data_IF_104004040906
#
_entry.id   IF_104004040906
#
_cell.length_a   1.000
_cell.length_b   1.000
_cell.length_c   1.000
_cell.angle_alpha   90.00
_cell.angle_beta   90.00
_cell.angle_gamma   90.00
#
_symmetry.space_group_name_H-M   'P 1'
#
loop_
_entity.id
_entity.type
_entity.pdbx_description
1 polymer ?
#
# COMPACT_ATOMS: atom_id res chain seq x y z
N UNK A 1 -2.04 -27.43 -6.17
CA UNK A 1 -3.03 -26.53 -6.75
C UNK A 1 -2.51 -26.44 -8.10
N UNK A 2 -3.26 -26.52 -9.48
CA UNK A 2 -3.01 -26.02 -10.91
C UNK A 2 -2.80 -24.48 -10.73
N UNK A 3 -1.99 -23.71 -11.44
CA UNK A 3 -1.50 -22.92 -11.26
C UNK A 3 -2.13 -22.10 -12.65
N UNK A 4 -2.54 -21.10 -12.52
CA UNK A 4 -3.81 -20.14 -13.69
C UNK A 4 -2.50 -19.54 -14.64
N UNK A 5 -2.14 -18.96 -15.51
CA UNK A 5 -1.34 -18.20 -15.73
C UNK A 5 -2.03 -16.73 -16.12
N UNK A 6 -1.80 -15.59 -15.87
CA UNK A 6 -2.47 -14.34 -16.10
C UNK A 6 -1.46 -13.31 -16.77
N UNK A 7 -2.46 -13.01 -18.13
CA UNK A 7 -1.89 -11.69 -19.01
C UNK A 7 -2.95 -10.26 -18.59
N UNK A 8 -2.32 -9.55 -19.27
CA UNK A 8 -3.11 -8.35 -18.80
C UNK A 8 -4.51 -8.22 -19.00
N UNK A 9 -5.38 -7.35 -18.23
CA UNK A 9 -6.82 -7.45 -18.53
C UNK A 9 -7.33 -8.30 -17.27
N UNK A 10 -6.44 -9.32 -16.92
CA UNK A 10 -7.44 -10.58 -16.56
C UNK A 10 -8.05 -10.57 -15.23
N UNK A 11 -9.54 -11.18 -14.53
CA UNK A 11 -10.09 -11.29 -13.71
C UNK A 11 -9.86 -11.97 -13.13
N UNK A 12 -9.20 -12.10 -11.82
CA UNK A 12 -8.98 -13.60 -11.03
C UNK A 12 -10.07 -13.65 -9.77
N UNK A 13 -10.74 -14.72 -10.44
CA UNK A 13 -12.43 -15.14 -10.42
C UNK A 13 -12.80 -16.13 -9.62
N UNK A 14 -11.59 -16.94 -9.39
CA UNK A 14 -11.54 -18.59 -8.71
C UNK A 14 -11.67 -18.41 -7.50
N UNK A 15 -12.03 -18.74 -6.47
CA UNK A 15 -12.42 -18.28 -4.75
C UNK A 15 -10.75 -19.87 -4.42
N UNK A 16 -10.05 -19.77 -4.07
CA UNK A 16 -8.92 -20.50 -3.82
C UNK A 16 -8.06 -20.91 -5.11
N UNK A 17 -7.78 -20.16 -5.99
CA UNK A 17 -7.57 -20.16 -6.92
C UNK A 17 -5.68 -19.63 -7.09
N UNK A 18 -4.69 -20.46 -7.52
CA UNK A 18 -3.55 -19.95 -7.57
C UNK A 18 -3.05 -19.27 -8.79
N UNK A 19 -3.08 -18.20 -8.60
CA UNK A 19 -2.26 -17.44 -10.29
C UNK A 19 -1.11 -16.96 -10.16
N UNK A 20 -0.43 -16.88 -11.86
CA UNK A 20 0.94 -16.60 -11.79
C UNK A 20 1.19 -16.30 -12.85
N UNK A 21 2.14 -14.83 -12.57
CA UNK A 21 2.73 -14.58 -14.35
C UNK A 21 4.17 -15.68 -14.87
N UNK A 22 3.55 -16.36 -15.93
CA UNK A 22 4.73 -16.67 -16.95
C UNK A 22 5.31 -16.26 -17.67
N UNK A 23 5.33 -14.78 -17.80
CA UNK A 23 6.44 -13.96 -18.13
C UNK A 23 5.99 -12.70 -17.63
N UNK A 24 7.41 -11.18 -17.66
CA UNK A 24 7.02 -9.61 -17.72
C UNK A 24 5.87 -9.32 -18.80
N UNK A 25 4.77 -8.63 -18.01
CA UNK A 25 3.90 -7.99 -19.48
C UNK A 25 4.12 -6.48 -19.11
N UNK A 26 3.75 -6.03 -20.12
CA UNK A 26 3.56 -4.67 -20.50
C UNK A 26 2.42 -4.02 -21.04
N UNK A 27 1.25 -4.07 -20.17
CA UNK A 27 -0.12 -3.75 -20.30
C UNK A 27 -0.41 -2.37 -21.02
N UNK A 28 -1.28 -2.50 -21.61
CA UNK A 28 -1.30 -1.04 -22.45
C UNK A 28 -2.76 -0.29 -21.76
N UNK A 29 -3.60 -0.95 -21.07
CA UNK A 29 -4.21 -0.23 -20.74
C UNK A 29 -4.58 -0.59 -18.70
N UNK A 30 -5.30 0.32 -17.80
CA UNK A 30 -5.34 0.32 -16.32
C UNK A 30 -7.10 -0.52 -16.03
N UNK A 31 -7.16 -1.25 -15.13
CA UNK A 31 -6.04 -1.92 -14.48
C UNK A 31 -5.69 -2.90 -15.10
N UNK A 32 -4.34 -3.41 -14.86
CA UNK A 32 -3.70 -4.52 -15.37
C UNK A 32 -3.98 -5.95 -14.99
N UNK A 33 -4.49 -6.05 -13.68
CA UNK A 33 -5.36 -7.60 -12.95
C UNK A 33 -6.33 -6.81 -12.17
N UNK A 34 -7.47 -7.24 -12.02
CA UNK A 34 -8.56 -7.53 -11.62
C UNK A 34 -8.58 -8.50 -10.45
N UNK A 35 -8.90 -8.69 -9.19
CA UNK A 35 -9.46 -9.80 -8.33
C UNK A 35 -10.33 -9.29 -7.44
N UNK A 36 -10.69 -10.46 -7.63
CA UNK A 36 -12.87 -10.34 -7.27
C UNK A 36 -13.27 -11.85 -6.73
N UNK A 37 -12.42 -12.40 -6.23
CA UNK A 37 -12.31 -13.56 -5.67
C UNK A 37 -12.09 -13.81 -3.87
N UNK A 38 -12.47 -14.33 -3.33
CA UNK A 38 -11.75 -14.57 -1.94
C UNK A 38 -10.40 -15.55 -2.07
N UNK A 39 -9.65 -15.67 -1.04
CA UNK A 39 -8.37 -16.52 -1.08
C UNK A 39 -7.77 -16.84 -2.19
N UNK A 40 -7.40 -15.75 -3.31
CA UNK A 40 -6.99 -15.74 -4.40
C UNK A 40 -5.33 -15.54 -3.78
N UNK A 41 -4.66 -16.35 -4.05
CA UNK A 41 -2.80 -16.10 -4.43
C UNK A 41 -2.70 -15.98 -5.92
N UNK A 42 -2.14 -15.01 -5.75
CA UNK A 42 -1.22 -14.12 -6.97
C UNK A 42 0.21 -14.13 -7.12
N UNK A 43 0.85 -15.11 -7.68
CA UNK A 43 2.41 -15.21 -7.63
C UNK A 43 2.83 -14.71 -8.63
N UNK A 44 3.93 -13.49 -8.75
CA UNK A 44 4.45 -13.00 -9.63
C UNK A 44 5.76 -13.31 -10.39
N UNK A 45 6.73 -14.70 -9.56
CA UNK A 45 7.44 -15.01 -9.53
C UNK A 45 8.53 -14.53 -10.43
N UNK A 46 8.98 -13.55 -9.23
CA UNK A 46 9.99 -12.33 -10.30
C UNK A 46 9.80 -11.48 -11.31
N UNK A 47 8.40 -11.58 -11.88
CA UNK A 47 7.95 -10.85 -13.06
C UNK A 47 7.47 -9.92 -12.73
N UNK A 48 7.75 -8.97 -14.02
CA UNK A 48 7.29 -7.60 -13.93
C UNK A 48 5.78 -7.26 -14.59
N UNK A 49 4.94 -6.81 -13.90
CA UNK A 49 3.69 -5.90 -14.30
C UNK A 49 4.14 -4.78 -14.41
N UNK A 50 3.82 -4.34 -15.65
CA UNK A 50 3.89 -2.58 -16.29
C UNK A 50 3.18 -2.14 -17.23
N UNK A 51 2.80 -0.72 -17.29
CA UNK A 51 2.49 -0.15 -18.08
C UNK A 51 3.36 1.16 -18.67
N UNK A 52 3.57 1.39 -20.14
CA UNK A 52 3.75 2.23 -20.68
C UNK A 52 2.93 3.48 -21.00
N UNK A 53 3.71 4.83 -20.55
CA UNK A 53 2.28 5.90 -20.90
C UNK A 53 2.29 6.86 -19.49
N UNK A 54 0.96 7.29 -19.61
CA UNK A 54 0.40 8.05 -18.40
C UNK A 54 0.13 6.68 -16.96
N UNK A 55 0.64 7.38 -15.93
CA UNK A 55 0.77 6.25 -15.11
C UNK A 55 -0.99 7.07 -14.33
N UNK A 56 -1.87 5.88 -15.17
CA UNK A 56 -3.41 6.16 -14.55
C UNK A 56 -3.96 4.70 -14.18
N UNK A 57 -4.52 4.56 -13.32
CA UNK A 57 -5.32 3.58 -13.04
C UNK A 57 -4.07 2.63 -12.05
N UNK A 58 -4.94 1.00 -11.89
CA UNK A 58 -4.05 0.33 -10.95
C UNK A 58 -3.17 -0.41 -11.61
N UNK A 59 -2.05 -1.09 -10.65
CA UNK A 59 -1.45 -2.11 -11.79
C UNK A 59 -2.37 -3.67 -11.20
N UNK A 60 -2.59 -3.77 -10.05
CA UNK A 60 -2.89 -4.59 -9.13
C UNK A 60 -4.57 -4.14 -8.58
N UNK A 61 -5.84 -4.29 -8.80
CA UNK A 61 -6.88 -3.84 -8.06
C UNK A 61 -8.09 -5.30 -7.61
N UNK A 62 -8.69 -5.11 -6.30
CA UNK A 62 -9.64 -5.64 -5.83
C UNK A 62 -10.48 -4.82 -6.65
N UNK A 63 -11.29 -5.17 -7.75
CA UNK A 63 -12.45 -4.03 -8.18
C UNK A 63 -13.31 -4.94 -9.29
N UNK A 64 -14.54 -5.28 -9.32
CA UNK A 64 -14.99 -5.87 -10.80
C UNK A 64 -15.53 -4.49 -11.51
N UNK A 65 -14.52 -4.33 -12.32
CA UNK A 65 -14.53 -2.96 -13.74
C UNK A 65 -14.16 -1.76 -12.64
N UNK A 66 -15.46 -0.80 -12.73
CA UNK A 66 -15.07 0.54 -12.25
C UNK A 66 -15.20 0.74 -10.53
N UNK A 67 -16.08 -0.52 -9.85
CA UNK A 67 -16.19 -0.63 -8.64
C UNK A 67 -16.02 -1.47 -7.93
N UNK A 68 -15.00 -0.80 -6.38
CA UNK A 68 -14.59 -1.77 -5.85
C UNK A 68 -15.15 -2.97 -5.21
N UNK A 69 -14.50 -4.12 -5.02
CA UNK A 69 -15.50 -5.29 -4.60
C UNK A 69 -14.15 -5.90 -2.80
N UNK A 70 -15.55 -6.45 -2.21
CA UNK A 70 -14.62 -6.82 -0.95
C UNK A 70 -13.85 -8.03 -1.55
N UNK A 71 -12.79 -7.99 -1.40
CA UNK A 71 -12.12 -10.08 -1.29
C UNK A 71 -11.34 -9.92 -0.11
N UNK A 72 -11.67 -11.36 0.50
CA UNK A 72 -10.65 -11.79 1.97
C UNK A 72 -10.21 -12.49 1.41
N UNK A 73 -8.94 -12.44 1.92
CA UNK A 73 -7.52 -13.98 2.59
C UNK A 73 -6.66 -13.62 0.58
N UNK A 74 -6.68 -12.54 0.19
CA UNK A 74 -6.04 -12.73 -1.14
C UNK A 74 -4.20 -11.98 -0.35
N UNK A 75 -3.81 -13.21 -1.26
CA UNK A 75 -1.80 -13.30 -1.18
C UNK A 75 -1.32 -12.30 -2.58
N UNK A 76 -0.71 -11.71 -2.28
CA UNK A 76 -0.17 -11.10 -3.88
C UNK A 76 1.68 -10.61 -3.70
N UNK A 77 2.13 -11.34 -4.08
CA UNK A 77 3.78 -11.67 -3.76
C UNK A 77 4.26 -11.84 -5.12
N UNK A 78 5.91 -11.57 -4.64
CA UNK A 78 6.85 -12.10 -5.42
C UNK A 78 7.24 -11.68 -6.81
N UNK A 79 6.98 -10.10 -6.79
CA UNK A 79 7.46 -9.33 -8.46
C UNK A 79 7.08 -7.64 -8.26
N UNK A 80 7.47 -7.19 -9.60
CA UNK A 80 7.47 -5.56 -9.50
C UNK A 80 6.22 -5.40 -10.41
N UNK A 81 5.70 -4.04 -9.78
CA UNK A 81 4.68 -3.45 -10.23
C UNK A 81 5.03 -2.32 -10.61
N UNK A 82 5.03 -1.29 -11.85
CA UNK A 82 5.42 -0.08 -12.05
C UNK A 82 4.88 0.53 -13.19
N UNK A 83 4.70 1.86 -12.95
CA UNK A 83 4.22 2.73 -14.57
C UNK A 83 2.83 3.04 -14.67
N UNK A 84 2.01 2.49 -13.26
CA UNK A 84 0.61 3.05 -12.83
C UNK A 84 0.54 4.24 -12.16
N UNK A 85 -0.55 4.70 -11.78
CA UNK A 85 -0.98 5.63 -10.84
C UNK A 85 -1.66 4.93 -9.50
N UNK A 86 -1.72 3.85 -9.29
CA UNK A 86 -1.14 3.09 -8.36
C UNK A 86 -0.62 1.60 -8.20
N UNK A 87 0.44 1.08 -7.73
CA UNK A 87 0.84 -0.05 -7.86
C UNK A 87 -0.03 -1.25 -7.71
N UNK A 88 -0.33 -1.27 -6.30
CA UNK A 88 -1.52 -2.08 -5.87
C UNK A 88 -2.39 -1.42 -4.91
N UNK A 89 -3.91 -1.42 -5.35
CA UNK A 89 -5.05 -0.97 -4.60
C UNK A 89 -6.17 -2.11 -3.87
N UNK A 90 -5.67 -2.13 -2.95
CA UNK A 90 -6.92 -2.62 -1.54
C UNK A 90 -8.08 -1.74 -1.81
N UNK A 91 -9.18 -1.75 -2.50
CA UNK A 91 -10.60 -0.94 -2.45
C UNK A 91 -11.84 -1.89 -1.68
N UNK A 92 -12.09 -1.46 -0.79
CA UNK A 92 -13.76 -1.74 -0.14
C UNK A 92 -14.82 -0.69 -0.71
N UNK A 93 -15.82 -0.76 -0.90
CA UNK A 93 -16.60 -0.23 -1.87
C UNK A 93 -17.32 0.46 -0.21
N UNK A 94 -17.14 1.97 -0.80
CA UNK A 94 -18.27 2.40 0.41
C UNK A 94 -19.98 2.95 -0.15
N UNK A 95 -20.26 1.96 0.88
CA UNK A 95 -22.28 2.01 1.14
C UNK A 95 -22.24 3.03 2.35
N UNK A 96 -23.60 4.02 2.17
CA UNK A 96 -23.89 4.16 3.78
C UNK A 96 -23.97 2.92 4.56
N UNK A 97 -23.12 3.38 5.78
CA UNK A 97 -23.08 1.74 6.94
C UNK A 97 -22.07 1.37 6.50
N UNK A 98 -21.68 1.20 5.46
CA UNK A 98 -19.73 0.66 5.37
C UNK A 98 -19.00 1.37 5.39
N UNK A 99 -18.31 1.73 6.43
CA UNK A 99 -16.96 2.16 6.87
C UNK A 99 -15.73 1.79 6.31
N UNK A 100 -15.69 0.86 6.47
CA UNK A 100 -14.13 -0.48 6.08
C UNK A 100 -14.86 -2.03 5.96
N UNK A 101 -13.74 -2.75 5.84
CA UNK A 101 -14.14 -4.20 5.63
C UNK A 101 -12.82 -4.56 6.28
N UNK A 102 -13.15 -5.85 6.70
CA UNK A 102 -11.80 -7.30 7.01
C UNK A 102 -11.42 -7.69 5.73
N UNK A 103 -10.49 -7.39 4.96
CA UNK A 103 -10.08 -8.02 4.05
C UNK A 103 -8.41 -9.24 4.23
N UNK A 104 -8.03 -9.13 5.35
CA UNK A 104 -7.20 -10.05 5.38
C UNK A 104 -6.25 -10.34 4.52
N UNK A 105 -5.58 -9.43 3.66
CA UNK A 105 -4.98 -9.42 2.29
C UNK A 105 -3.19 -9.66 3.42
N UNK A 106 -2.68 -10.20 2.20
CA UNK A 106 -1.09 -10.32 2.45
C UNK A 106 -0.38 -9.34 1.10
N UNK A 107 0.08 -9.02 0.96
CA UNK A 107 0.72 -8.28 0.45
C UNK A 107 2.51 -8.01 0.79
N UNK A 108 3.77 -9.13 0.04
CA UNK A 108 4.57 -9.22 0.17
C UNK A 108 5.94 -9.73 -0.61
N UNK A 109 7.10 -9.47 -0.27
CA UNK A 109 7.80 -9.40 -1.38
C UNK A 109 7.59 -9.21 -2.54
N UNK A 110 7.03 -7.30 -2.75
CA UNK A 110 6.84 -6.98 -3.97
C UNK A 110 7.77 -5.14 -4.42
N UNK A 111 8.21 -5.51 -5.18
CA UNK A 111 9.19 -3.87 -5.79
C UNK A 111 7.82 -3.49 -6.08
N UNK A 112 7.28 -1.99 -5.95
CA UNK A 112 6.40 -0.75 -6.08
C UNK A 112 7.29 -0.02 -6.51
N UNK A 113 7.43 0.13 -7.81
CA UNK A 113 8.44 1.24 -8.34
C UNK A 113 7.78 2.13 -9.44
N UNK A 114 8.16 3.55 -9.39
CA UNK A 114 7.86 4.45 -10.71
C UNK A 114 6.78 4.43 -10.88
N UNK A 115 5.28 4.30 -10.03
CA UNK A 115 3.90 4.29 -9.85
C UNK A 115 3.91 5.80 -9.23
N UNK A 116 2.29 5.85 -9.18
CA UNK A 116 2.24 7.65 -8.61
C UNK A 116 2.30 7.43 -7.30
N UNK A 117 1.31 5.67 -6.97
CA UNK A 117 1.38 5.26 -5.22
C UNK A 117 1.33 4.01 -5.35
N UNK A 118 2.59 3.49 -4.42
CA UNK A 118 3.09 2.38 -4.78
C UNK A 118 2.28 1.10 -4.41
N UNK A 119 1.61 1.37 -2.92
CA UNK A 119 0.28 0.13 -2.24
C UNK A 119 -0.26 1.50 -1.69
N UNK A 120 -1.57 1.29 -2.09
CA UNK A 120 -3.34 1.88 -1.34
C UNK A 120 -3.90 0.85 -1.00
N UNK A 121 -4.48 1.08 0.46
CA UNK A 121 -5.26 0.58 1.18
C UNK A 121 -6.62 1.29 1.36
N UNK A 122 -7.81 1.45 0.42
CA UNK A 122 -8.81 2.16 0.38
C UNK A 122 -10.39 1.43 1.47
N UNK A 123 -10.32 1.98 2.91
CA UNK A 123 -11.59 1.08 3.70
C UNK A 123 -10.95 0.07 3.87
N UNK A 124 -10.10 -0.86 3.63
CA UNK A 124 -9.71 -1.76 3.39
C UNK A 124 -8.81 -2.51 4.84
N UNK A 125 -9.20 -3.13 5.52
CA UNK A 125 -9.07 -3.40 7.49
C UNK A 125 -8.14 -4.47 7.80
N UNK A 126 -7.87 -4.97 8.65
CA UNK A 126 -7.34 -6.16 8.85
C UNK A 126 -5.98 -6.64 8.02
N UNK A 127 -5.56 -5.90 7.41
CA UNK A 127 -4.18 -6.81 6.20
C UNK A 127 -2.81 -6.54 6.81
N UNK A 128 -1.81 -7.36 5.89
CA UNK A 128 -0.95 -7.67 6.56
C UNK A 128 0.12 -6.91 5.38
N UNK A 129 1.17 -6.04 5.09
CA UNK A 129 1.81 -5.56 4.18
C UNK A 129 3.42 -5.69 4.66
N UNK A 130 4.02 -6.87 4.00
CA UNK A 130 5.52 -7.35 4.55
C UNK A 130 6.54 -7.24 3.73
N UNK A 131 7.72 -7.03 4.32
CA UNK A 131 8.79 -7.50 2.72
C UNK A 131 8.83 -7.06 2.01
N UNK A 132 8.53 -5.83 1.53
CA UNK A 132 7.98 -5.24 0.07
C UNK A 132 9.21 -3.82 0.29
N UNK A 133 9.64 -3.74 -1.22
CA UNK A 133 10.69 -2.78 -1.69
C UNK A 133 9.51 -1.63 -2.11
N UNK A 134 9.03 -0.47 -1.79
CA UNK A 134 8.58 0.55 -2.20
C UNK A 134 9.04 1.59 -2.36
N UNK A 135 9.86 2.01 -3.27
CA UNK A 135 10.70 2.61 -4.43
C UNK A 135 10.40 3.76 -5.18
N UNK A 136 10.55 4.86 -5.53
CA UNK A 136 10.87 6.13 -6.56
C UNK A 136 9.71 6.30 -7.05
N UNK A 137 8.52 6.11 -5.93
CA UNK A 137 7.03 6.80 -6.71
C UNK A 137 7.12 8.03 -6.78
N UNK A 138 6.18 8.47 -7.99
CA UNK A 138 6.04 9.86 -8.67
C UNK A 138 5.03 10.70 -8.37
N UNK A 139 5.06 11.95 -8.37
CA UNK A 139 4.35 12.99 -8.34
C UNK A 139 3.43 13.09 -9.17
N UNK A 140 2.41 12.14 -9.86
CA UNK A 140 1.88 12.20 -10.57
C UNK A 140 0.42 11.98 -10.75
N UNK A 141 -0.85 12.67 -10.90
CA UNK A 141 -2.12 12.83 -11.03
C UNK A 141 -3.20 11.36 -10.11
N UNK A 142 -2.60 11.27 -9.20
CA UNK A 142 -3.91 10.89 -8.41
C UNK A 142 -4.14 11.66 -6.61
N UNK A 143 -4.94 11.50 -5.73
CA UNK A 143 -4.84 11.62 -4.44
C UNK A 143 -4.22 12.29 -3.33
N UNK A 144 -3.13 11.48 -3.63
CA UNK A 144 -1.62 11.28 -2.92
C UNK A 144 -0.58 11.35 -3.49
N UNK A 145 -0.22 11.52 -4.57
CA UNK A 145 0.57 11.84 -5.39
C UNK A 145 1.88 11.51 -5.13
N UNK A 146 2.90 10.11 -5.25
CA UNK A 146 4.33 10.25 -4.52
C UNK A 146 4.22 9.51 -3.52
N UNK A 147 3.54 8.81 -2.99
CA UNK A 147 3.44 8.53 -1.82
C UNK A 147 3.75 6.86 -1.74
N UNK A 148 4.51 6.32 -1.25
CA UNK A 148 4.60 5.14 -0.96
C UNK A 148 3.71 4.39 -0.71
N UNK A 149 3.29 4.19 0.86
CA UNK A 149 2.10 2.98 1.03
C UNK A 149 1.33 3.80 1.76
N UNK A 150 -0.13 4.01 1.30
CA UNK A 150 -1.42 5.03 1.84
C UNK A 150 -2.29 4.27 2.71
N UNK A 151 -2.87 4.16 3.78
CA UNK A 151 -3.73 4.04 4.20
C UNK A 151 -4.94 5.28 4.34
N UNK A 152 -6.07 4.48 3.58
CA UNK A 152 -7.48 5.58 3.48
C UNK A 152 -9.10 4.93 3.83
N UNK A 153 -8.99 5.87 5.76
CA UNK A 153 -10.24 5.27 6.50
C UNK A 153 -9.56 3.32 6.83
N UNK A 154 -8.60 3.33 6.95
CA UNK A 154 -8.42 2.00 6.86
C UNK A 154 -7.80 1.43 7.82
N UNK A 155 -8.11 0.47 8.90
CA UNK A 155 -8.12 0.12 10.26
C UNK A 155 -7.45 -1.07 10.51
N UNK A 156 -6.90 -1.47 11.87
CA UNK A 156 -6.37 -2.70 11.70
C UNK A 156 -5.43 -3.44 11.46
N UNK A 157 -4.48 -2.60 10.68
CA UNK A 157 -3.55 -3.23 9.44
C UNK A 157 -1.93 -3.80 10.60
N UNK A 158 -1.28 -4.22 9.90
CA UNK A 158 -0.12 -4.65 10.01
C UNK A 158 1.07 -4.59 8.79
N UNK A 159 1.95 -3.37 9.42
CA UNK A 159 2.27 -2.80 8.08
C UNK A 159 3.86 -3.18 8.77
N UNK A 160 4.56 -4.14 8.10
CA UNK A 160 6.00 -4.23 8.76
C UNK A 160 7.10 -4.70 7.86
N UNK A 161 8.21 -4.46 7.97
CA UNK A 161 9.47 -4.91 7.40
C UNK A 161 9.64 -4.47 5.91
N UNK A 162 8.71 -2.92 5.82
CA UNK A 162 9.34 -2.52 4.59
C UNK A 162 10.35 -1.79 4.37
N UNK A 163 10.76 -1.88 3.04
CA UNK A 163 11.62 -0.99 2.78
C UNK A 163 11.19 0.40 1.57
N UNK A 164 11.03 1.37 2.67
CA UNK A 164 10.38 2.70 1.80
C UNK A 164 10.56 3.76 1.03
N UNK A 165 11.41 3.94 0.18
CA UNK A 165 12.63 4.85 0.19
C UNK A 165 12.25 5.90 -1.12
N UNK A 166 12.70 7.09 -1.44
CA UNK A 166 13.21 7.72 -2.81
C UNK A 166 11.65 8.07 -2.76
N UNK A 167 10.67 8.02 -2.82
CA UNK A 167 8.74 8.11 -2.93
C UNK A 167 8.82 9.81 -2.96
N UNK A 168 8.34 10.60 -4.09
CA UNK A 168 8.45 11.52 -4.19
C UNK A 168 7.33 12.35 -2.56
N UNK A 169 6.58 12.34 -2.50
CA UNK A 169 5.88 12.46 -1.02
C UNK A 169 6.63 11.71 -0.21
N UNK A 170 5.40 11.00 0.53
CA UNK A 170 5.57 10.61 1.78
C UNK A 170 6.24 9.10 1.56
N UNK A 171 6.45 8.30 2.71
CA UNK A 171 7.44 7.10 2.75
C UNK A 171 5.60 6.38 3.04
N UNK A 172 5.35 6.28 4.23
CA UNK A 172 4.17 5.34 4.87
C UNK A 172 2.93 6.50 5.42
N UNK A 173 1.90 6.55 4.99
CA UNK A 173 0.78 7.69 5.39
C UNK A 173 -0.32 6.99 5.81
N UNK A 174 -0.88 7.55 7.34
CA UNK A 174 -1.92 7.08 7.40
C UNK A 174 -2.95 8.32 7.58
N UNK A 175 -3.86 8.08 7.05
CA UNK A 175 -4.92 8.89 5.90
C UNK A 175 -6.54 8.87 6.69
N UNK A 176 -7.19 9.65 7.13
CA UNK A 176 -8.56 9.80 6.98
C UNK A 176 -8.99 8.79 8.06
N UNK A 177 -9.05 8.99 9.06
CA UNK A 177 -9.45 8.08 10.39
C UNK A 177 -8.77 6.36 10.33
N UNK A 178 -7.42 6.67 9.78
CA UNK A 178 -6.64 5.39 9.59
C UNK A 178 -6.24 4.84 10.91
N UNK A 179 -6.76 3.78 11.80
CA UNK A 179 -7.04 3.70 13.43
C UNK A 179 -6.25 2.41 13.78
N UNK A 180 -6.02 2.39 14.59
CA UNK A 180 -5.45 1.26 15.01
C UNK A 180 -4.65 0.23 14.34
N UNK A 181 -3.82 1.00 13.80
CA UNK A 181 -2.69 -0.01 13.03
C UNK A 181 -1.84 0.15 13.42
N UNK A 182 -0.19 -1.01 13.02
CA UNK A 182 0.67 -1.32 13.64
C UNK A 182 1.52 -1.21 12.66
N UNK A 183 2.63 -0.31 12.98
CA UNK A 183 3.63 -0.09 12.03
C UNK A 183 4.78 -0.52 12.75
N UNK A 184 5.71 -1.36 12.32
CA UNK A 184 7.38 -1.72 13.06
C UNK A 184 8.05 -2.45 12.10
N UNK A 185 9.44 -2.13 12.30
CA UNK A 185 10.56 -2.59 11.84
C UNK A 185 10.55 -2.07 10.44
N UNK A 186 9.45 -0.92 9.78
CA UNK A 186 10.04 -0.47 8.85
C UNK A 186 11.23 0.64 8.57
N UNK A 187 11.82 0.35 7.46
CA UNK A 187 13.12 0.96 6.66
C UNK A 187 12.84 2.95 6.17
N UNK A 188 12.25 3.83 6.32
CA UNK A 188 12.07 4.63 5.63
C UNK A 188 12.87 5.68 5.53
N UNK A 189 13.23 5.57 4.50
CA UNK A 189 14.21 7.27 3.86
C UNK A 189 14.46 8.00 2.29
N UNK A 190 15.19 9.19 2.59
CA UNK A 190 15.03 9.65 1.83
C UNK A 190 13.63 10.41 0.65
N UNK A 191 12.49 9.67 1.82
CA UNK A 191 11.30 10.12 0.89
C UNK A 191 11.19 11.90 1.01
N UNK A 192 10.08 12.40 -0.30
CA UNK A 192 10.96 14.08 -0.53
C UNK A 192 9.78 14.83 0.39
N UNK A 193 8.98 14.00 1.42
CA UNK A 193 7.48 14.88 2.34
C UNK A 193 8.71 14.30 3.67
N UNK A 194 7.26 13.53 4.26
CA UNK A 194 7.37 12.75 5.69
C UNK A 194 7.78 11.47 5.70
N UNK A 195 8.99 10.64 6.41
CA UNK A 195 8.96 9.06 6.10
C UNK A 195 7.82 8.77 6.49
N UNK A 196 7.50 8.71 8.35
CA UNK A 196 5.93 8.06 8.73
C UNK A 196 4.93 9.62 9.03
N UNK A 197 3.70 9.27 8.34
CA UNK A 197 2.77 10.51 8.21
C UNK A 197 1.84 10.27 9.00
N UNK A 198 1.23 10.89 10.25
CA UNK A 198 -0.23 10.61 10.88
C UNK A 198 -0.93 11.49 10.88
N UNK A 199 -1.98 11.41 9.94
CA UNK A 199 -2.85 12.98 9.92
C UNK A 199 -4.41 12.73 11.21
N UNK A 200 -4.85 13.96 11.27
CA UNK A 200 -5.43 14.31 12.26
C UNK A 200 -6.76 13.36 11.87
N UNK A 201 -7.26 12.71 13.46
CA UNK A 201 -8.35 11.76 13.29
C UNK A 201 -7.81 10.22 13.05
N UNK A 202 -6.47 10.01 12.50
CA UNK A 202 -6.20 8.95 12.52
C UNK A 202 -5.46 7.81 13.63
N UNK A 203 -6.12 7.71 14.76
CA UNK A 203 -6.01 7.33 16.59
C UNK A 203 -5.76 5.79 16.49
N UNK A 204 -5.20 5.37 18.01
CA UNK A 204 -4.63 4.59 18.29
C UNK A 204 -3.79 3.35 17.31
N UNK A 205 -3.08 3.97 16.38
CA UNK A 205 -1.95 3.33 15.89
C UNK A 205 -0.97 3.27 17.03
N UNK A 206 0.00 2.48 16.48
CA UNK A 206 1.61 2.30 17.14
C UNK A 206 2.36 2.08 16.42
N UNK A 207 3.31 2.66 16.32
CA UNK A 207 4.48 3.20 15.78
C UNK A 207 6.21 2.56 16.34
N UNK A 208 5.96 1.80 16.26
CA UNK A 208 7.77 0.98 16.80
C UNK A 208 8.53 0.30 16.59
N UNK A 209 9.56 0.33 16.56
CA UNK A 209 11.25 0.37 15.95
C UNK A 209 10.91 0.32 14.86
N UNK A 210 10.83 1.47 14.01
CA UNK A 210 10.77 1.63 12.53
C UNK A 210 12.23 2.69 12.66
N UNK A 211 12.66 2.46 11.58
CA UNK A 211 13.69 3.79 11.45
C UNK A 211 13.49 4.31 9.97
N UNK A 212 13.40 5.72 10.35
CA UNK A 212 13.11 6.83 9.55
C UNK A 212 14.08 7.60 9.43
N UNK A 213 14.92 7.90 8.31
CA UNK A 213 16.04 8.85 8.07
C UNK A 213 16.16 9.63 6.78
N UNK A 214 16.23 10.91 6.75
CA UNK A 214 16.46 11.55 5.74
C UNK A 214 15.67 11.82 4.76
N UNK A 215 14.74 12.17 5.26
CA UNK A 215 12.77 12.37 4.94
C UNK A 215 12.98 13.98 4.68
N UNK A 216 12.16 14.38 3.86
CA UNK A 216 12.17 15.93 3.63
C UNK A 216 12.21 16.79 4.70
N UNK A 217 10.88 17.01 4.83
CA UNK A 217 10.58 18.11 5.93
C UNK A 217 9.97 17.43 7.47
N UNK A 218 9.94 16.18 7.76
CA UNK A 218 10.57 15.49 8.85
C UNK A 218 10.33 13.88 8.70
N UNK A 219 11.22 12.88 9.47
CA UNK A 219 11.06 11.28 9.23
C UNK A 219 9.97 11.42 9.91
N UNK A 220 9.34 11.78 10.89
CA UNK A 220 8.05 11.44 11.57
C UNK A 220 7.41 12.49 11.82
N UNK A 221 5.96 12.75 11.04
CA UNK A 221 4.96 13.56 11.00
C UNK A 221 3.78 13.32 12.03
N UNK A 222 3.15 14.25 12.82
CA UNK A 222 2.16 13.17 13.24
C UNK A 222 1.54 14.91 13.72
N UNK A 223 -0.30 14.90 13.37
CA UNK A 223 -1.05 16.14 13.33
C UNK A 223 -2.23 15.99 14.16
N UNK A 224 -2.08 14.65 14.65
CA UNK A 224 -3.36 15.03 16.37
C UNK A 224 -2.70 15.87 17.40
N UNK A 225 -3.08 16.39 18.25
CA UNK A 225 -2.88 17.07 19.19
C UNK A 225 -2.55 16.43 20.32
N UNK A 226 -0.94 16.21 20.60
CA UNK A 226 -0.14 16.04 21.85
C UNK A 226 -0.20 14.36 21.29
N UNK A 227 -0.15 13.92 19.80
CA UNK A 227 0.19 12.38 19.12
C UNK A 227 -1.42 11.87 19.54
N UNK A 228 -2.65 12.08 19.94
CA UNK A 228 -3.95 11.80 20.35
C UNK A 228 -3.55 10.76 21.15
N UNK A 229 -4.21 9.25 21.16
CA UNK A 229 -4.06 7.95 21.40
C UNK A 229 -2.85 7.29 20.67
N UNK A 230 -2.25 7.76 19.50
CA UNK A 230 -0.97 7.24 18.80
C UNK A 230 0.53 7.20 19.70
N UNK A 231 0.72 5.45 19.36
CA UNK A 231 1.77 5.59 20.46
C UNK A 231 3.10 5.44 19.68
N UNK A 232 4.12 5.86 19.83
CA UNK A 232 5.93 5.98 19.32
C UNK A 232 6.53 5.34 20.15
N UNK A 233 7.27 4.36 19.88
CA UNK A 233 8.37 3.70 20.73
C UNK A 233 9.05 3.24 19.91
N UNK A 234 10.39 3.72 20.56
CA UNK A 234 11.85 2.38 20.10
C UNK A 234 11.60 3.00 18.43
N UNK A 235 11.36 3.71 17.97
CA UNK A 235 11.93 4.43 16.72
C UNK A 235 13.55 5.19 16.73
N UNK A 236 13.56 5.10 15.30
CA UNK A 236 15.09 6.04 15.44
C UNK A 236 14.50 7.25 14.33
N UNK A 237 14.43 8.48 14.26
CA UNK A 237 14.16 9.67 13.71
C UNK A 237 15.18 10.51 14.06
N UNK A 238 15.94 11.21 13.31
CA UNK A 238 16.47 12.70 13.09
C UNK A 238 15.65 13.77 13.20
N UNK A 239 14.54 14.12 12.62
CA UNK A 239 13.50 14.86 12.82
C UNK A 239 11.87 14.48 12.64
N UNK A 240 11.10 15.09 13.83
CA UNK A 240 9.85 15.25 14.40
C UNK A 240 9.54 16.63 14.46
N UNK A 241 7.98 16.30 13.96
CA UNK A 241 7.29 17.74 14.29
C UNK A 241 6.40 17.59 15.95
N UNK A 242 6.24 16.68 16.39
CA UNK A 242 5.73 16.82 18.35
C UNK A 242 6.60 16.32 18.88
N UNK A 243 7.07 16.61 20.05
CA UNK A 243 7.55 16.29 21.06
C UNK A 243 7.14 14.81 21.65
N UNK A 244 6.03 14.49 21.46
CA UNK A 244 5.49 13.03 21.93
C UNK A 244 5.72 11.99 20.97
N UNK A 245 6.11 12.23 19.86
CA UNK A 245 7.05 11.04 18.92
C UNK A 245 8.56 11.10 19.18
N UNK A 246 8.61 9.28 19.98
CA UNK A 246 9.89 8.85 20.42
C UNK A 246 10.33 7.72 19.52
#
# INVERSE_FOLDING_TARGET
>A
MAQIPVNCGDTLDIPGGVYVLAASLTCPSAPAVHIVANNVTFDMQGFTLSKSGSAVGAGIITAGGPTCVVTNGISIHHGTVSGFGTGISLCVPTSPGVSSANTNAQIHHMTLTGNSVGLALFNADGNDVHHNTVDANLGTTTTTPGTGIALFGSGGNQIHQNEVTANFTNGIALLFSSSNNNLSHNEVANNHASGILVTIGALGNVIKHNEATGDGAFDATEYNASCGTNVWQMNVFSTKNQACIQ
#
